data_IF_315032488017
#
_entry.id   IF_315032488017
#
_cell.length_a   1.000
_cell.length_b   1.000
_cell.length_c   1.000
_cell.angle_alpha   90.00
_cell.angle_beta   90.00
_cell.angle_gamma   90.00
#
_symmetry.space_group_name_H-M   'P 1'
#
loop_
_entity.id
_entity.type
_entity.pdbx_description
1 polymer ?
#
# COMPACT_ATOMS: atom_id res chain seq x y z
N UNK A 1 -7.65 -17.10 0.37
CA UNK A 1 -6.47 -15.94 0.40
C UNK A 1 -6.11 -15.14 1.62
N UNK A 2 -5.40 -15.05 2.14
CA UNK A 2 -5.06 -13.98 3.40
C UNK A 2 -5.97 -12.65 3.55
N UNK A 3 -5.96 -12.12 2.05
CA UNK A 3 -6.74 -10.24 1.76
C UNK A 3 -7.90 -10.89 2.30
N UNK A 4 -8.60 -12.12 1.47
CA UNK A 4 -10.17 -12.35 1.46
C UNK A 4 -10.37 -12.17 3.27
N UNK A 5 -9.64 -13.55 3.84
CA UNK A 5 -9.75 -13.30 5.07
C UNK A 5 -9.82 -12.14 5.82
N UNK A 6 -8.80 -10.95 5.85
CA UNK A 6 -8.66 -9.79 5.98
C UNK A 6 -9.86 -8.83 6.28
N UNK A 7 -10.32 -8.84 4.76
CA UNK A 7 -11.33 -7.80 4.53
C UNK A 7 -12.58 -8.48 5.19
N UNK A 8 -13.07 -9.55 5.04
CA UNK A 8 -13.96 -10.41 6.13
C UNK A 8 -14.62 -9.74 7.54
N UNK A 9 -12.87 -10.10 7.89
CA UNK A 9 -12.53 -9.51 9.64
C UNK A 9 -12.42 -8.40 9.84
N UNK A 10 -12.49 -7.39 8.72
CA UNK A 10 -12.15 -5.93 8.72
C UNK A 10 -12.31 -5.20 7.82
N UNK A 11 -14.05 -5.32 7.38
CA UNK A 11 -14.96 -4.55 5.96
C UNK A 11 -14.19 -3.34 5.81
N UNK A 12 -13.89 -3.26 4.44
CA UNK A 12 -13.48 -1.46 4.06
C UNK A 12 -14.22 -1.39 2.73
N UNK A 13 -14.44 -0.55 2.02
CA UNK A 13 -14.30 0.02 0.71
C UNK A 13 -13.49 -0.55 -0.34
N UNK A 14 -11.88 -0.54 0.05
CA UNK A 14 -11.63 -1.11 -0.96
C UNK A 14 -9.87 -1.80 -0.59
N UNK A 15 -9.37 -2.71 -0.06
CA UNK A 15 -8.25 -3.34 -0.26
C UNK A 15 -6.96 -3.79 -1.49
N UNK A 16 -6.15 -3.01 -1.37
CA UNK A 16 -5.29 -3.65 -2.46
C UNK A 16 -4.05 -3.83 -2.28
N UNK A 17 -3.10 -4.95 -2.45
CA UNK A 17 -1.89 -4.66 -2.63
C UNK A 17 -0.88 -4.42 -3.71
N UNK A 18 -0.29 -3.50 -3.47
CA UNK A 18 0.52 -2.94 -4.75
C UNK A 18 1.93 -3.97 -4.60
N UNK A 19 2.73 -4.21 -5.35
CA UNK A 19 4.00 -4.48 -5.19
C UNK A 19 5.09 -3.67 -6.05
N UNK A 20 6.41 -3.23 -5.20
CA UNK A 20 7.11 -2.42 -5.47
C UNK A 20 8.13 -2.90 -6.94
N UNK A 21 8.07 -2.24 -8.07
CA UNK A 21 8.58 -2.60 -9.43
C UNK A 21 9.74 -1.56 -9.80
N UNK A 22 10.78 -1.96 -9.89
CA UNK A 22 12.02 -1.27 -10.13
C UNK A 22 11.31 -0.66 -11.95
N UNK A 23 11.95 0.31 -12.07
CA UNK A 23 11.66 1.43 -13.48
C UNK A 23 12.42 0.23 -14.92
N UNK A 24 11.76 0.11 -16.00
CA UNK A 24 12.02 0.10 -17.05
C UNK A 24 12.02 1.15 -17.99
N UNK A 25 11.80 2.19 -17.76
CA UNK A 25 11.45 3.63 -18.30
C UNK A 25 12.69 4.60 -18.41
N UNK A 26 12.92 5.46 -19.25
CA UNK A 26 13.54 6.25 -19.83
C UNK A 26 14.16 7.18 -18.20
N UNK A 27 13.02 7.31 -17.19
CA UNK A 27 13.41 8.73 -16.22
C UNK A 27 13.41 7.80 -15.08
N UNK A 28 13.37 6.49 -15.35
CA UNK A 28 14.13 5.74 -14.05
C UNK A 28 13.43 6.11 -12.77
N UNK A 29 11.92 5.96 -13.14
CA UNK A 29 11.09 6.27 -11.72
C UNK A 29 10.27 5.03 -11.81
N UNK A 30 10.53 4.45 -10.28
CA UNK A 30 10.20 3.12 -10.20
C UNK A 30 8.51 3.53 -9.81
N UNK A 31 8.00 2.34 -9.71
CA UNK A 31 6.42 2.34 -9.60
C UNK A 31 5.57 1.06 -9.01
N UNK A 32 4.68 1.21 -8.19
CA UNK A 32 3.75 0.74 -8.20
C UNK A 32 2.70 -0.39 -8.65
N UNK A 33 2.68 -1.93 -8.66
CA UNK A 33 2.13 -2.66 -9.47
C UNK A 33 0.89 -3.34 -8.25
N UNK A 34 -0.27 -3.19 -9.17
CA UNK A 34 -1.18 -3.56 -8.23
C UNK A 34 -1.24 -5.46 -8.22
N UNK A 35 -1.24 -5.59 -7.47
CA UNK A 35 -1.23 -7.57 -7.36
C UNK A 35 -2.28 -8.25 -7.16
N UNK A 36 -3.16 -7.61 -5.79
CA UNK A 36 -4.21 -8.35 -5.84
C UNK A 36 -5.35 -7.24 -4.74
N UNK A 37 -6.84 -7.25 -5.17
CA UNK A 37 -7.35 -6.83 -4.38
C UNK A 37 -8.97 -7.06 -4.29
N UNK A 38 -9.11 -6.79 -3.34
CA UNK A 38 -10.40 -7.24 -2.61
C UNK A 38 -11.51 -5.34 -2.70
N UNK A 39 -13.14 -5.50 -2.83
CA UNK A 39 -13.63 -4.09 -2.92
C UNK A 39 -13.18 -3.28 -4.21
N UNK A 40 -13.59 -2.19 -4.08
CA UNK A 40 -13.53 -1.02 -5.13
C UNK A 40 -12.19 -0.99 -5.95
N UNK A 41 -12.45 -0.97 -6.93
CA UNK A 41 -11.03 -1.36 -8.16
C UNK A 41 -10.07 0.27 -7.68
N UNK A 42 -8.91 0.08 -7.75
CA UNK A 42 -7.58 1.58 -7.25
C UNK A 42 -6.88 1.27 -8.33
N UNK A 43 -6.43 2.65 -8.67
CA UNK A 43 -5.31 2.01 -9.97
C UNK A 43 -4.37 1.14 -10.10
N UNK A 44 -4.03 0.51 -11.09
CA UNK A 44 -3.18 -0.84 -11.45
C UNK A 44 -1.60 -0.13 -11.55
N UNK A 45 -1.45 1.29 -11.88
CA UNK A 45 -0.15 1.88 -11.77
C UNK A 45 0.10 2.86 -10.87
N UNK A 46 0.92 3.10 -9.93
CA UNK A 46 1.19 4.34 -9.32
C UNK A 46 2.87 4.92 -9.24
N UNK A 47 3.13 6.01 -9.92
CA UNK A 47 4.34 6.32 -10.24
C UNK A 47 5.03 6.51 -8.71
N UNK A 48 5.82 6.64 -8.37
CA UNK A 48 6.95 6.74 -6.78
C UNK A 48 7.97 8.40 -7.39
N UNK A 49 7.53 9.53 -7.59
CA UNK A 49 7.33 10.49 -8.02
C UNK A 49 7.03 11.65 -6.59
N UNK A 50 7.47 13.12 -6.83
CA UNK A 50 7.30 13.49 -5.70
C UNK A 50 5.96 13.93 -5.66
N UNK A 51 5.92 14.44 -7.42
CA UNK A 51 3.70 14.94 -7.08
C UNK A 51 2.90 14.15 -6.49
N UNK A 52 2.99 12.03 -6.77
CA UNK A 52 2.29 11.28 -6.74
C UNK A 52 2.29 10.95 -4.99
N UNK A 53 3.11 11.22 -4.31
CA UNK A 53 3.41 11.33 -3.08
C UNK A 53 2.31 12.56 -2.29
N UNK A 54 2.39 13.27 -2.87
CA UNK A 54 1.13 14.20 -2.56
C UNK A 54 -0.68 13.36 -2.54
N UNK A 55 -0.66 13.10 -3.99
CA UNK A 55 -1.89 12.82 -4.69
C UNK A 55 -2.16 11.43 -4.35
N UNK A 56 -1.15 10.54 -3.72
CA UNK A 56 -1.63 9.13 -3.45
C UNK A 56 -0.73 8.90 -2.73
N UNK A 57 -1.66 8.34 -1.61
CA UNK A 57 -1.15 7.98 -0.62
C UNK A 57 -0.33 6.63 -0.24
N UNK A 58 -0.55 5.33 -1.20
CA UNK A 58 0.54 4.20 -1.14
C UNK A 58 1.76 5.05 -2.02
N UNK A 59 1.73 5.71 -2.69
CA UNK A 59 3.14 6.40 -3.31
C UNK A 59 3.90 7.04 -2.27
N UNK A 60 3.33 7.77 -1.70
CA UNK A 60 4.01 8.50 -0.18
C UNK A 60 4.47 7.26 0.65
N UNK A 61 3.59 6.41 1.07
CA UNK A 61 4.02 5.49 1.67
C UNK A 61 5.20 4.25 1.09
N UNK A 62 5.01 4.21 0.19
CA UNK A 62 6.33 3.32 -0.50
C UNK A 62 7.45 4.58 -0.52
N UNK A 63 7.44 5.63 -0.85
CA UNK A 63 8.47 6.18 -0.70
C UNK A 63 9.05 6.62 0.51
N UNK A 64 8.69 6.49 1.46
CA UNK A 64 8.97 7.30 2.80
C UNK A 64 9.01 5.78 3.90
N UNK A 65 8.37 4.91 3.47
CA UNK A 65 8.87 3.17 4.44
C UNK A 65 7.90 3.26 5.89
N UNK A 66 6.98 4.61 5.68
CA UNK A 66 6.47 4.96 6.99
C UNK A 66 4.81 4.25 6.97
N UNK A 67 4.34 3.94 7.79
CA UNK A 67 2.46 3.68 7.94
C UNK A 67 2.21 4.92 7.50
N UNK A 68 0.90 5.38 6.89
CA UNK A 68 0.25 6.70 7.49
C UNK A 68 -1.69 5.74 7.66
N UNK A 69 -1.94 6.24 8.80
CA UNK A 69 -3.14 6.34 8.97
C UNK A 69 -4.02 7.97 8.98
N UNK A 70 -5.04 7.85 7.83
CA UNK A 70 -5.80 9.04 7.33
C UNK A 70 -7.16 8.51 7.79
N UNK A 71 -7.91 9.41 9.26
CA UNK A 71 -9.05 8.68 9.82
C UNK A 71 -9.97 9.80 9.08
N UNK A 72 -9.55 11.18 8.44
CA UNK A 72 -10.11 12.11 7.93
C UNK A 72 -9.95 12.95 6.49
N UNK A 73 -9.60 12.24 5.65
CA UNK A 73 -9.14 13.02 4.63
C UNK A 73 -9.65 14.00 3.74
N UNK A 74 -10.56 14.79 4.41
CA UNK A 74 -11.04 15.95 3.74
C UNK A 74 -10.24 17.01 4.97
N UNK A 75 -10.23 17.20 6.39
CA UNK A 75 -9.45 17.37 6.94
C UNK A 75 -7.63 17.75 6.96
N UNK A 76 -7.42 16.09 6.44
CA UNK A 76 -6.40 16.72 5.41
C UNK A 76 -5.82 17.74 4.32
N UNK A 77 -6.97 17.23 3.31
CA UNK A 77 -6.78 17.91 2.34
C UNK A 77 -6.89 19.62 2.89
N UNK A 78 -7.47 19.84 4.00
CA UNK A 78 -7.70 21.63 4.51
C UNK A 78 -6.62 21.98 5.18
N UNK A 79 -5.65 20.81 5.65
CA UNK A 79 -4.65 21.21 6.01
C UNK A 79 -3.44 21.93 5.13
N UNK A 80 -3.16 21.16 4.26
CA UNK A 80 -2.36 20.68 2.54
C UNK A 80 -1.96 19.76 3.09
N UNK A 81 -1.99 18.91 4.17
CA UNK A 81 -0.89 17.91 4.04
C UNK A 81 -1.34 16.31 3.18
N UNK A 82 -2.40 16.74 2.60
CA UNK A 82 -2.70 15.61 1.19
C UNK A 82 -3.28 17.01 -0.34
N UNK A 83 -2.83 16.35 -1.12
CA UNK A 83 -3.68 17.10 -2.24
C UNK A 83 -4.53 16.18 -2.99
N UNK A 84 -5.67 16.98 -3.72
CA UNK A 84 -6.77 16.04 -4.14
C UNK A 84 -6.48 14.69 -5.15
N UNK A 85 -6.65 14.79 -6.14
CA UNK A 85 -6.56 13.31 -7.01
C UNK A 85 -7.15 12.09 -6.20
N UNK A 86 -6.72 10.94 -6.48
CA UNK A 86 -6.94 10.39 -5.64
C UNK A 86 -7.50 10.00 -4.44
N UNK A 87 -6.64 10.64 -3.71
CA UNK A 87 -7.33 10.83 -2.74
C UNK A 87 -8.94 11.00 -1.88
N UNK A 88 -9.52 11.95 -2.97
CA UNK A 88 -10.72 12.19 -3.20
C UNK A 88 -11.73 11.18 -2.82
N UNK A 89 -11.29 9.97 -3.39
CA UNK A 89 -12.39 8.85 -3.69
C UNK A 89 -12.79 7.98 -2.02
N UNK A 90 -12.17 8.60 -1.25
CA UNK A 90 -12.83 7.67 -0.01
C UNK A 90 -12.27 8.56 0.86
N UNK A 91 -12.97 8.54 2.38
CA UNK A 91 -12.82 9.33 3.61
C UNK A 91 -11.78 9.10 4.65
N UNK A 92 -11.45 7.88 4.62
CA UNK A 92 -10.54 7.58 5.35
C UNK A 92 -9.61 6.29 4.69
N UNK A 93 -8.05 6.28 5.24
CA UNK A 93 -7.41 5.92 4.43
C UNK A 93 -6.81 5.24 5.28
N UNK A 94 -5.70 3.93 5.24
CA UNK A 94 -4.80 3.24 6.24
C UNK A 94 -3.57 2.72 4.99
N UNK A 95 -2.56 2.99 4.68
CA UNK A 95 -1.35 2.84 4.35
C UNK A 95 0.12 2.03 4.67
N UNK A 96 0.12 0.89 4.78
CA UNK A 96 0.75 0.27 5.44
C UNK A 96 2.23 -0.12 4.37
N UNK A 97 3.54 -0.01 4.22
CA UNK A 97 4.35 -0.34 3.79
C UNK A 97 4.23 -1.90 4.08
N UNK A 98 4.55 -3.06 3.09
CA UNK A 98 5.18 -4.12 3.62
C UNK A 98 6.83 -3.98 3.21
N UNK A 99 7.20 -4.81 4.95
CA UNK A 99 9.19 -4.32 4.18
C UNK A 99 9.56 -5.73 4.29
N UNK A 100 11.16 -5.78 4.03
CA UNK A 100 11.66 -6.83 4.22
C UNK A 100 12.48 -6.78 5.70
N UNK A 101 13.11 -7.70 6.40
CA UNK A 101 13.62 -7.65 7.70
C UNK A 101 14.57 -6.89 7.89
N UNK A 102 14.85 -5.53 6.39
CA UNK A 102 16.11 -4.80 6.65
C UNK A 102 15.68 -3.67 6.79
N UNK A 103 13.93 -3.60 6.36
CA UNK A 103 12.99 -2.61 6.65
C UNK A 103 12.91 -2.00 4.98
N UNK A 104 13.63 -2.35 3.99
CA UNK A 104 13.37 -2.32 2.63
C UNK A 104 11.89 -2.27 1.94
N UNK A 105 11.69 -1.59 1.29
CA UNK A 105 9.81 -1.23 1.26
C UNK A 105 9.88 -2.67 -0.29
N UNK A 106 9.10 -3.55 0.33
CA UNK A 106 8.70 -4.23 -0.81
C UNK A 106 7.36 -4.14 -1.97
N UNK A 107 6.18 -3.28 -1.11
CA UNK A 107 5.28 -2.95 -2.02
C UNK A 107 4.22 -2.18 -0.90
N UNK A 108 2.97 -2.28 -0.74
CA UNK A 108 2.09 -1.42 -0.36
C UNK A 108 0.92 -1.91 -0.21
N UNK A 109 0.14 -2.17 1.40
CA UNK A 109 -1.31 -2.37 1.66
C UNK A 109 -1.89 -1.37 1.85
N UNK A 110 -3.05 -1.13 0.91
CA UNK A 110 -4.03 0.03 0.91
C UNK A 110 -5.18 0.23 0.77
N UNK A 111 -5.41 0.25 2.07
CA UNK A 111 -7.26 -0.13 2.07
C UNK A 111 -7.62 1.56 2.01
N UNK A 112 -9.10 1.49 1.99
CA UNK A 112 -9.44 2.62 1.75
C UNK A 112 -10.92 2.68 2.46
N UNK A 113 -11.60 3.57 3.17
CA UNK A 113 -13.36 3.27 3.19
C UNK A 113 -13.65 4.56 2.85
N UNK A 114 -14.99 4.53 2.98
CA UNK A 114 -15.95 5.64 2.44
C UNK A 114 -16.55 6.32 3.67
N UNK A 115 -16.15 6.07 4.58
CA UNK A 115 -16.74 7.15 5.90
C UNK A 115 -15.62 7.43 6.75
N UNK A 116 -15.22 8.37 7.50
CA UNK A 116 -14.19 8.80 8.34
C UNK A 116 -14.46 8.03 9.19
N UNK A 117 -12.97 7.51 9.75
CA UNK A 117 -12.60 6.68 11.18
C UNK A 117 -12.89 5.49 10.88
N UNK A 118 -12.76 4.92 9.78
CA UNK A 118 -13.34 3.71 9.41
C UNK A 118 -12.10 3.05 10.16
N UNK A 119 -10.84 2.92 10.25
CA UNK A 119 -10.14 2.28 10.68
C UNK A 119 -9.83 2.35 12.35
N UNK A 120 -10.63 1.45 12.94
CA UNK A 120 -10.28 1.45 14.74
C UNK A 120 -9.39 0.60 15.34
N UNK A 121 -8.97 0.20 16.29
CA UNK A 121 -7.70 -0.25 16.74
C UNK A 121 -7.89 -1.90 16.84
N UNK A 122 -9.26 -2.15 16.47
CA UNK A 122 -9.49 -3.68 15.70
C UNK A 122 -8.93 -3.83 14.65
N UNK A 123 -9.67 -2.91 13.55
CA UNK A 123 -9.12 -3.26 12.27
C UNK A 123 -8.00 -2.92 11.82
N UNK A 124 -7.26 -1.92 12.30
CA UNK A 124 -5.35 -1.51 12.32
C UNK A 124 -4.83 -2.60 12.65
N UNK A 125 -5.43 -3.44 13.48
CA UNK A 125 -4.25 -5.20 14.36
C UNK A 125 -4.50 -5.73 13.10
N UNK A 126 -5.72 -6.18 12.31
CA UNK A 126 -6.10 -6.86 11.76
C UNK A 126 -5.13 -6.28 10.10
N UNK A 127 -5.03 -5.44 10.14
CA UNK A 127 -4.45 -4.91 8.62
C UNK A 127 -2.92 -4.77 8.66
N UNK A 128 -2.34 -4.73 10.12
CA UNK A 128 -1.05 -4.50 10.16
C UNK A 128 -0.29 -5.95 10.31
N UNK A 129 -1.17 -7.00 10.74
CA UNK A 129 -0.95 -7.94 10.77
C UNK A 129 -0.82 -9.04 9.34
N UNK A 130 -1.66 -8.05 8.27
CA UNK A 130 -1.58 -9.31 7.09
C UNK A 130 -0.42 -8.66 6.76
N UNK A 131 -0.35 -6.97 6.70
CA UNK A 131 1.19 -6.07 6.45
C UNK A 131 2.54 -6.93 6.39
N UNK A 132 2.05 -7.61 7.65
CA UNK A 132 3.77 -8.43 8.45
C UNK A 132 3.73 -9.42 7.44
N UNK A 133 2.51 -10.74 7.61
CA UNK A 133 2.22 -11.38 6.84
C UNK A 133 2.60 -11.62 5.37
N UNK A 134 2.15 -10.70 4.92
CA UNK A 134 2.47 -10.56 3.17
C UNK A 134 4.45 -10.35 2.97
N UNK A 135 4.89 -10.18 3.91
CA UNK A 135 6.71 -9.81 3.54
C UNK A 135 7.40 -11.07 2.73
N UNK A 136 7.19 -12.14 3.19
CA UNK A 136 8.14 -13.18 2.79
C UNK A 136 7.23 -13.54 1.47
N UNK A 137 5.61 -13.91 1.13
CA UNK A 137 5.04 -13.80 -0.41
C UNK A 137 5.93 -13.08 -1.36
N UNK A 138 5.66 -11.95 -0.84
CA UNK A 138 5.59 -10.89 -1.95
C UNK A 138 6.82 -10.82 -2.12
N UNK A 139 8.28 -11.12 -1.24
CA UNK A 139 9.31 -11.17 -1.10
C UNK A 139 10.04 -12.18 -2.75
N UNK A 140 9.23 -13.34 -2.42
CA UNK A 140 9.73 -14.53 -3.14
C UNK A 140 9.29 -14.03 -4.36
N UNK A 141 7.93 -13.70 -4.70
CA UNK A 141 6.96 -13.00 -6.15
C UNK A 141 8.24 -11.94 -6.83
N UNK A 142 8.53 -11.19 -6.29
CA UNK A 142 9.22 -10.05 -6.28
C UNK A 142 10.81 -10.38 -6.98
N UNK A 143 11.18 -11.51 -6.30
CA UNK A 143 12.50 -11.42 -6.12
C UNK A 143 12.93 -12.99 -6.32
N UNK A 144 12.86 -13.87 -7.24
CA UNK A 144 12.56 -15.05 -7.59
C UNK A 144 14.01 -15.60 -7.51
N UNK A 145 15.26 -14.91 -8.40
CA UNK A 145 16.42 -14.63 -9.31
C UNK A 145 17.13 -15.11 -8.04
N UNK A 146 17.06 -14.42 -7.15
CA UNK A 146 17.69 -13.68 -5.46
C UNK A 146 17.66 -14.97 -4.76
N UNK A 147 16.15 -15.70 -4.71
CA UNK A 147 16.20 -17.01 -3.85
C UNK A 147 16.37 -18.39 -4.17
N UNK A 148 16.99 -18.21 -5.83
CA UNK A 148 17.25 -19.25 -6.74
C UNK A 148 18.75 -19.18 -6.54
N UNK A 149 19.53 -18.21 -5.94
CA UNK A 149 20.83 -18.01 -6.11
C UNK A 149 21.32 -18.49 -4.84
N UNK A 150 20.53 -17.81 -3.27
CA UNK A 150 20.98 -18.09 -2.35
C UNK A 150 20.41 -20.22 -1.95
N UNK A 151 19.87 -20.83 -3.04
CA UNK A 151 20.13 -22.06 -2.60
C UNK A 151 20.33 -22.63 -3.35
N UNK A 152 21.46 -21.99 -4.67
CA UNK A 152 22.46 -22.96 -5.54
C UNK A 152 23.81 -22.80 -4.66
N UNK A 153 23.93 -22.00 -3.54
CA UNK A 153 25.29 -22.14 -2.46
C UNK A 153 25.05 -23.00 -1.60
#
# INVERSE_FOLDING_TARGET
MALDSAFERAPCQSAVVYGLMPSENENNTPYLLRLAQQGAALAQVLLLDEAHAWTDLPSRTAQTGWLNLVQDVPHWLSLDELQGGQNLRSQSQMSLPICRENGAVLGVLQLEYAGKNGFDEAAQIVWLGLALALAAPLQALLQPEKAEEAQDE
#
